data_IF_268967638627
#
_entry.id   IF_268967638627
#
_cell.length_a   1.000
_cell.length_b   1.000
_cell.length_c   1.000
_cell.angle_alpha   90.00
_cell.angle_beta   90.00
_cell.angle_gamma   90.00
#
_symmetry.space_group_name_H-M   'P 1'
#
loop_
_entity.id
_entity.type
_entity.pdbx_description
1 polymer ?
#
# COMPACT_ATOMS: atom_id res chain seq x y z
N UNK A 1 19.48 -9.71 4.93
CA UNK A 1 19.10 -7.99 4.17
C UNK A 1 18.28 -8.63 2.83
N UNK A 2 18.71 -8.68 1.88
CA UNK A 2 18.09 -8.65 0.51
C UNK A 2 16.98 -9.68 0.36
N UNK A 3 16.63 -10.65 0.93
CA UNK A 3 15.49 -11.31 0.85
C UNK A 3 14.40 -10.88 1.44
N UNK A 4 13.90 -9.86 2.71
CA UNK A 4 13.24 -9.15 3.45
C UNK A 4 12.66 -8.08 2.31
N UNK A 5 13.63 -7.08 1.45
CA UNK A 5 13.42 -6.16 0.85
C UNK A 5 12.94 -7.07 -0.57
N UNK A 6 13.29 -8.17 -1.43
CA UNK A 6 12.25 -8.58 -2.17
C UNK A 6 11.42 -9.03 -1.83
N UNK A 7 10.90 -9.35 -0.21
CA UNK A 7 9.65 -9.58 0.03
C UNK A 7 8.59 -8.27 0.05
N UNK A 8 9.45 -6.79 1.12
CA UNK A 8 8.53 -5.98 0.49
C UNK A 8 8.63 -5.51 -0.53
N UNK A 9 9.23 -5.52 -1.34
CA UNK A 9 9.32 -5.48 -2.85
C UNK A 9 7.98 -5.77 -3.15
N UNK A 10 7.82 -7.12 -3.69
CA UNK A 10 6.61 -8.21 -4.14
C UNK A 10 5.52 -7.61 -3.21
N UNK A 11 5.38 -7.61 -1.86
CA UNK A 11 3.97 -6.80 -1.41
C UNK A 11 3.51 -5.59 -1.92
N UNK A 12 4.47 -4.35 -2.45
CA UNK A 12 4.10 -3.56 -3.00
C UNK A 12 3.98 -3.31 -4.66
N UNK A 13 4.49 -4.18 -5.37
CA UNK A 13 4.07 -5.12 -6.78
C UNK A 13 2.58 -5.77 -6.96
N UNK A 14 2.34 -6.34 -5.62
CA UNK A 14 1.15 -7.28 -5.65
C UNK A 14 -0.27 -6.64 -4.92
N UNK A 15 0.11 -5.82 -3.61
CA UNK A 15 -0.73 -5.60 -2.71
C UNK A 15 -2.10 -4.68 -4.20
N UNK A 16 -3.45 -5.16 -3.80
CA UNK A 16 -4.59 -4.29 -4.41
C UNK A 16 -4.16 -4.56 -6.08
N UNK A 17 -3.43 -4.76 -6.31
CA UNK A 17 -3.28 -4.71 -7.70
C UNK A 17 -4.21 -5.76 -8.37
N UNK A 18 -4.75 -6.96 -8.56
CA UNK A 18 -6.08 -8.14 -8.54
C UNK A 18 -7.05 -7.94 -8.44
N UNK A 19 -7.97 -8.26 -8.61
CA UNK A 19 -9.50 -8.55 -8.57
C UNK A 19 -9.55 -9.44 -7.23
N UNK A 20 -10.49 -9.44 -6.28
CA UNK A 20 -10.72 -10.77 -5.36
C UNK A 20 -11.78 -11.62 -6.40
N UNK A 21 -11.33 -12.74 -6.58
CA UNK A 21 -12.35 -13.71 -7.22
C UNK A 21 -12.44 -14.54 -6.15
N UNK A 22 -12.98 -14.78 -4.86
CA UNK A 22 -12.87 -14.92 -4.03
C UNK A 22 -14.64 -14.73 -3.26
N UNK A 23 -16.16 -15.83 -3.57
CA UNK A 23 -17.04 -15.43 -3.22
C UNK A 23 -17.48 -15.40 -2.07
N UNK A 24 -17.82 -13.87 -1.85
CA UNK A 24 -18.45 -13.58 -0.13
C UNK A 24 -16.94 -13.12 0.76
N UNK A 25 -16.09 -12.75 -0.33
CA UNK A 25 -15.04 -12.35 0.56
C UNK A 25 -14.93 -10.62 1.44
N UNK A 26 -14.70 -10.62 2.43
CA UNK A 26 -14.86 -9.51 3.14
C UNK A 26 -14.52 -8.36 2.41
N UNK A 27 -14.49 -7.51 2.00
CA UNK A 27 -14.12 -5.92 1.64
C UNK A 27 -13.15 -5.61 2.37
N UNK A 28 -12.22 -5.89 2.74
CA UNK A 28 -11.25 -5.42 3.73
C UNK A 28 -9.91 -4.95 3.55
N UNK A 29 -9.18 -4.17 4.45
CA UNK A 29 -7.87 -3.94 4.02
C UNK A 29 -6.74 -4.95 4.42
N UNK A 30 -7.85 -6.36 5.10
CA UNK A 30 -6.87 -7.52 4.48
C UNK A 30 -6.92 -8.66 3.60
N UNK A 31 -7.84 -8.13 2.78
CA UNK A 31 -7.40 -8.72 1.85
C UNK A 31 -6.48 -8.17 0.66
N UNK A 32 -5.84 -9.07 -0.22
CA UNK A 32 -4.61 -8.38 -0.80
C UNK A 32 -4.91 -8.35 -2.26
N UNK A 33 -6.33 -8.68 -2.22
CA UNK A 33 -7.46 -8.21 -3.79
C UNK A 33 -8.30 -7.17 -3.85
N UNK A 34 -8.15 -6.07 -4.86
CA UNK A 34 -8.92 -5.03 -4.59
C UNK A 34 -10.37 -6.04 -5.15
N UNK A 35 -11.59 -5.32 -4.32
CA UNK A 35 -13.11 -5.75 -4.31
C UNK A 35 -13.81 -4.77 -5.06
N UNK A 36 -13.52 -3.32 -5.12
CA UNK A 36 -13.69 -2.22 -6.25
C UNK A 36 -13.23 -0.86 -6.71
N UNK A 37 -13.77 -0.35 -7.52
CA UNK A 37 -12.35 0.42 -8.30
C UNK A 37 -11.93 1.36 -7.38
N UNK A 38 -12.22 1.72 -6.45
CA UNK A 38 -11.71 2.61 -5.49
C UNK A 38 -10.97 2.13 -4.67
N UNK A 39 -10.55 0.60 -4.49
CA UNK A 39 -9.39 -0.44 -3.71
C UNK A 39 -8.14 -0.59 -4.76
N UNK A 40 -8.97 -0.48 -6.14
CA UNK A 40 -7.84 -0.67 -7.15
C UNK A 40 -6.50 -0.07 -7.07
N UNK A 41 -5.60 -0.49 -7.37
CA UNK A 41 -3.63 -0.05 -6.73
C UNK A 41 -3.29 -0.19 -8.19
N UNK A 42 -2.39 0.65 -8.71
CA UNK A 42 -1.51 -0.13 -9.98
C UNK A 42 -0.08 -0.04 -9.51
N UNK A 43 0.44 -1.17 -9.91
CA UNK A 43 2.01 -1.21 -9.77
C UNK A 43 2.68 0.07 -10.00
N UNK A 44 3.16 0.68 -8.65
CA UNK A 44 3.69 1.42 -8.61
C UNK A 44 5.52 1.28 -9.88
N UNK A 45 5.74 0.33 -9.64
CA UNK A 45 6.82 0.34 -10.46
C UNK A 45 7.08 0.11 -12.10
N UNK A 46 5.57 -0.50 -12.85
CA UNK A 46 5.17 -0.43 -13.64
C UNK A 46 4.93 0.69 -14.28
N UNK A 47 3.60 1.91 -13.51
CA UNK A 47 2.90 2.48 -13.93
C UNK A 47 3.30 4.08 -13.70
N UNK A 48 4.27 3.81 -12.68
CA UNK A 48 5.53 5.58 -12.88
C UNK A 48 4.66 6.60 -12.51
N UNK A 49 3.20 6.69 -11.69
CA UNK A 49 2.45 7.71 -11.14
C UNK A 49 2.62 7.85 -9.96
N UNK A 50 3.06 9.70 -9.70
CA UNK A 50 2.76 10.30 -8.50
C UNK A 50 2.10 9.75 -7.35
N UNK A 51 2.18 10.16 -6.13
CA UNK A 51 1.98 9.26 -4.81
C UNK A 51 0.69 10.63 -4.87
N UNK A 52 0.72 11.98 -5.18
CA UNK A 52 -0.43 12.81 -5.34
C UNK A 52 -1.39 12.49 -5.55
N UNK A 53 -2.82 12.82 -5.02
CA UNK A 53 -4.28 12.52 -5.42
C UNK A 53 -4.35 12.68 -7.01
N UNK A 54 -5.47 11.75 -7.69
CA UNK A 54 -5.47 12.74 -9.06
C UNK A 54 -6.92 13.44 -8.94
N UNK A 55 -6.97 14.80 -9.46
CA UNK A 55 -8.46 16.15 -8.49
C UNK A 55 -9.34 15.32 -9.27
N UNK A 56 -9.22 14.22 -10.45
CA UNK A 56 -10.44 13.61 -11.40
C UNK A 56 -11.18 12.37 -9.97
N UNK A 57 -10.56 11.78 -9.65
CA UNK A 57 -10.75 10.87 -8.95
C UNK A 57 -10.88 10.83 -7.06
N UNK A 58 -10.06 12.40 -6.74
CA UNK A 58 -10.41 12.59 -5.20
C UNK A 58 -10.98 14.03 -5.28
N UNK A 59 -12.00 14.12 -4.50
CA UNK A 59 -12.40 15.73 -4.55
C UNK A 59 -13.21 15.76 -3.12
N UNK A 60 -12.99 17.01 -2.06
CA UNK A 60 -13.86 16.82 -1.13
C UNK A 60 -13.94 16.21 -0.03
N UNK A 61 -12.48 15.71 0.49
CA UNK A 61 -12.05 14.70 1.01
C UNK A 61 -12.34 12.83 0.41
N UNK A 62 -13.10 12.68 -0.23
CA UNK A 62 -13.48 11.61 -0.80
C UNK A 62 -12.55 10.84 -2.06
N UNK A 63 -12.58 9.89 -2.33
CA UNK A 63 -12.50 9.07 -3.50
C UNK A 63 -13.51 8.31 -3.93
N UNK A 64 -13.69 9.28 -5.19
CA UNK A 64 -14.72 8.76 -5.79
C UNK A 64 -14.84 9.04 -7.61
N UNK A 65 -14.87 8.63 -8.42
CA UNK A 65 -15.36 8.63 -10.31
C UNK A 65 -14.05 7.85 -10.70
N UNK A 66 -13.79 7.85 -11.81
CA UNK A 66 -12.60 7.10 -12.47
C UNK A 66 -11.87 8.44 -13.83
N UNK A 67 -10.25 7.68 -14.02
CA UNK A 67 -9.77 8.23 -14.97
C UNK A 67 -8.70 7.24 -15.59
N UNK A 68 -8.12 7.73 -16.64
CA UNK A 68 -7.04 7.25 -17.69
C UNK A 68 -6.14 6.09 -16.58
N UNK A 69 -6.00 5.05 -17.22
CA UNK A 69 -5.02 4.37 -16.55
C UNK A 69 -3.52 4.50 -16.43
N UNK A 70 -3.06 5.29 -17.27
CA UNK A 70 -2.07 6.57 -17.88
C UNK A 70 -1.62 7.58 -16.96
N UNK A 71 -2.51 7.84 -16.38
CA UNK A 71 -2.74 9.41 -15.55
C UNK A 71 -1.34 9.20 -14.40
N UNK A 72 -0.64 10.57 -14.44
CA UNK A 72 0.33 10.30 -13.34
C UNK A 72 0.20 10.49 -11.99
N UNK A 73 -1.30 10.36 -11.70
CA UNK A 73 -1.30 10.95 -10.73
C UNK A 73 -1.57 10.04 -9.90
N UNK A 74 -2.21 9.86 -8.61
CA UNK A 74 -2.79 8.07 -7.77
C UNK A 74 -4.50 8.75 -7.67
N UNK A 75 -4.62 7.15 -8.09
CA UNK A 75 -6.72 7.11 -7.79
C UNK A 75 -7.44 6.76 -6.98
N UNK A 76 -6.23 6.37 -5.99
CA UNK A 76 -7.09 5.45 -4.59
C UNK A 76 -6.15 5.91 -3.38
N UNK A 77 -7.02 5.77 -2.44
CA UNK A 77 -6.03 5.43 -1.27
C UNK A 77 -5.44 4.65 -0.97
N UNK A 78 -5.08 3.55 -1.46
CA UNK A 78 -4.10 3.09 -1.96
C UNK A 78 -3.08 3.02 -2.76
N UNK A 79 -3.00 3.49 -3.56
CA UNK A 79 -2.60 4.57 -4.65
C UNK A 79 -1.27 5.58 -3.94
N UNK A 80 -2.16 6.19 -2.86
CA UNK A 80 -1.14 7.34 -2.50
C UNK A 80 -0.67 6.15 -1.06
N UNK A 81 -0.93 5.66 -0.12
CA UNK A 81 -0.34 4.74 1.17
C UNK A 81 0.65 3.68 0.77
N UNK A 82 0.40 3.09 -0.30
CA UNK A 82 1.40 2.04 -0.65
C UNK A 82 1.99 2.35 -1.80
N UNK A 83 2.52 3.83 -2.29
CA UNK A 83 3.38 4.11 -3.30
C UNK A 83 4.64 4.32 -2.00
N UNK A 84 5.95 3.54 -3.43
CA UNK A 84 7.07 3.92 -2.22
C UNK A 84 7.35 4.83 -1.58
N UNK A 85 7.28 6.02 -2.05
CA UNK A 85 7.43 7.59 -1.51
C UNK A 85 6.94 7.47 -0.26
N UNK A 86 5.84 7.31 0.31
CA UNK A 86 5.03 7.06 1.31
C UNK A 86 4.99 5.97 2.26
N UNK A 87 4.88 4.58 1.90
CA UNK A 87 4.49 3.56 2.48
C UNK A 87 5.97 3.56 3.35
N UNK A 88 5.30 3.56 4.80
CA UNK A 88 6.23 3.69 6.64
C UNK A 88 6.64 4.72 6.41
N UNK A 89 6.84 5.68 5.64
CA UNK A 89 7.67 7.17 5.77
C UNK A 89 6.87 7.47 7.13
N UNK A 90 5.69 7.65 8.09
CA UNK A 90 5.32 8.15 9.14
C UNK A 90 5.19 7.49 9.91
N UNK A 91 5.16 8.22 11.13
CA UNK A 91 4.90 6.86 12.55
C UNK A 91 3.61 6.66 12.95
N UNK A 92 3.45 5.43 12.60
CA UNK A 92 1.84 4.81 13.33
C UNK A 92 1.48 5.89 14.75
N UNK A 93 0.26 6.20 14.68
CA UNK A 93 -0.10 6.59 16.22
C UNK A 93 -1.43 5.89 16.80
N UNK A 94 -1.30 4.63 15.67
CA UNK A 94 -2.60 4.05 16.68
C UNK A 94 -1.79 3.11 17.95
N UNK A 95 -0.52 2.82 17.98
CA UNK A 95 -0.05 2.17 18.98
C UNK A 95 0.50 2.32 19.82
N UNK A 96 0.49 4.00 20.34
CA UNK A 96 0.40 4.73 21.32
C UNK A 96 -1.17 4.74 22.32
N UNK A 97 -2.16 4.08 21.31
CA UNK A 97 -3.45 4.02 22.05
C UNK A 97 -3.75 2.12 22.63
N UNK A 98 -4.52 2.59 23.36
CA UNK A 98 -4.91 0.74 24.51
C UNK A 98 -5.12 -0.42 23.82
N UNK A 99 -5.37 -0.36 22.64
CA UNK A 99 -5.84 -1.30 21.30
C UNK A 99 -4.45 -1.92 20.31
N UNK A 100 -3.83 -0.98 20.23
CA UNK A 100 -2.45 -1.46 19.40
C UNK A 100 -2.70 -0.67 18.05
N UNK A 101 -2.40 -1.08 16.90
CA UNK A 101 -2.46 -0.68 15.39
C UNK A 101 -3.03 -2.39 15.08
N UNK A 102 -4.53 -2.14 14.71
CA UNK A 102 -5.08 -3.57 14.01
C UNK A 102 -4.38 -3.62 13.01
N UNK A 103 -3.44 -3.10 11.82
CA UNK A 103 -2.54 -3.43 11.04
C UNK A 103 -1.37 -4.15 11.17
N UNK A 104 -0.75 -3.76 12.07
CA UNK A 104 0.55 -4.19 12.46
C UNK A 104 0.91 -5.81 12.18
N UNK A 105 -0.34 -6.88 13.34
CA UNK A 105 -0.03 -8.13 12.94
C UNK A 105 -0.93 -8.69 11.94
N UNK A 106 -1.18 -8.11 10.65
CA UNK A 106 -1.91 -8.42 9.95
C UNK A 106 -1.25 -9.29 8.97
N UNK A 107 -1.06 -10.79 8.49
CA UNK A 107 -0.59 -11.38 7.91
C UNK A 107 -1.50 -11.47 6.54
N UNK A 108 -0.83 -11.00 5.41
CA UNK A 108 -1.58 -11.34 4.04
C UNK A 108 -0.78 -12.24 3.20
N UNK A 109 -1.37 -13.65 2.32
CA UNK A 109 -1.18 -14.03 1.34
C UNK A 109 -0.84 -13.83 0.24
N UNK A 110 -0.03 -13.75 -0.52
CA UNK A 110 -0.24 -13.14 -1.84
C UNK A 110 1.34 -14.40 -2.55
N UNK A 111 0.09 -14.97 -3.00
CA UNK A 111 0.99 -16.21 -4.02
C UNK A 111 2.36 -17.18 -3.28
N UNK A 112 1.58 -17.48 -2.41
CA UNK A 112 2.50 -18.14 -1.36
C UNK A 112 3.44 -17.65 -0.38
N UNK A 113 3.27 -16.40 -0.66
CA UNK A 113 4.42 -15.64 0.26
C UNK A 113 3.27 -14.93 1.51
N UNK A 114 3.63 -14.76 2.35
CA UNK A 114 3.33 -14.30 3.40
C UNK A 114 3.89 -13.12 4.22
N UNK A 115 2.84 -11.93 3.67
CA UNK A 115 3.08 -11.09 4.15
C UNK A 115 2.32 -10.45 5.58
N UNK A 116 3.81 -10.28 6.27
CA UNK A 116 3.80 -9.26 7.49
C UNK A 116 3.37 -7.60 7.68
N UNK A 117 2.22 -7.28 8.30
CA UNK A 117 2.13 -5.98 8.72
C UNK A 117 1.81 -5.15 7.72
N UNK A 118 0.37 -5.00 7.14
CA UNK A 118 -0.08 -4.30 6.14
C UNK A 118 -0.04 -2.58 6.72
N UNK A 119 0.50 -2.58 7.73
CA UNK A 119 0.42 -0.74 8.25
C UNK A 119 0.95 -0.25 7.18
N UNK A 120 0.69 1.23 6.66
CA UNK A 120 1.44 2.07 5.66
C UNK A 120 2.03 3.11 6.64
N UNK A 121 2.41 2.87 8.03
CA UNK A 121 2.96 3.89 8.96
C UNK A 121 3.78 2.93 9.59
N UNK A 122 5.15 3.00 10.03
CA UNK A 122 6.51 2.42 10.96
C UNK A 122 6.25 2.45 12.10
N UNK A 123 6.34 1.48 13.17
CA UNK A 123 5.69 1.37 14.41
C UNK A 123 7.03 1.64 15.58
N UNK A 124 8.66 1.51 14.52
CA UNK A 124 9.60 1.82 15.43
C UNK A 124 10.85 2.06 14.57
N UNK A 125 11.75 2.28 14.98
CA UNK A 125 12.77 3.47 14.44
C UNK A 125 13.55 2.19 13.36
N UNK A 126 13.52 0.66 14.16
CA UNK A 126 13.70 -0.66 13.46
C UNK A 126 13.54 -0.81 12.03
N UNK A 127 11.84 -0.70 12.02
CA UNK A 127 11.21 -1.17 11.07
C UNK A 127 11.39 0.58 9.72
N UNK A 128 11.36 1.62 10.46
CA UNK A 128 11.74 2.94 9.91
C UNK A 128 13.41 2.82 9.08
N UNK A 129 14.22 2.42 9.94
CA UNK A 129 15.47 2.04 9.07
C UNK A 129 15.32 1.41 8.55
N UNK A 130 15.10 -0.01 8.44
CA UNK A 130 14.49 -0.93 7.15
C UNK A 130 13.70 -0.21 6.02
N UNK A 131 12.81 0.21 6.36
CA UNK A 131 12.05 1.20 5.05
C UNK A 131 12.97 1.87 4.29
N UNK A 132 14.26 2.52 4.92
CA UNK A 132 14.60 4.20 4.38
C UNK A 132 16.00 3.36 3.75
N UNK A 133 16.21 2.50 4.00
CA UNK A 133 16.98 1.47 3.08
C UNK A 133 16.59 1.01 1.74
N UNK A 134 15.07 0.13 2.25
CA UNK A 134 14.52 -0.22 0.55
C UNK A 134 14.47 1.01 -0.29
N UNK A 135 14.41 2.50 0.61
CA UNK A 135 14.08 3.76 -0.45
C UNK A 135 15.78 4.13 -1.15
N UNK A 136 16.71 3.55 -0.34
CA UNK A 136 18.20 4.06 -1.03
C UNK A 136 18.27 3.37 -2.48
N UNK A 137 17.98 1.60 -2.35
CA UNK A 137 17.63 0.98 -3.10
C UNK A 137 16.56 1.12 -4.37
N UNK A 138 16.05 1.84 -4.06
CA UNK A 138 14.95 2.42 -4.98
C UNK A 138 14.14 3.58 -4.59
N UNK A 139 14.82 4.58 -5.56
CA UNK A 139 15.12 5.97 -5.42
C UNK A 139 13.74 6.67 -5.59
N UNK A 140 13.06 7.72 -4.81
CA UNK A 140 11.66 8.46 -5.15
C UNK A 140 12.14 9.13 -6.06
N UNK A 141 11.48 8.73 -7.33
CA UNK A 141 11.11 9.70 -8.01
C UNK A 141 9.74 10.30 -8.34
#
# INVERSE_FOLDING_TARGET
MEEKYKKLQRFLETYKTQQCNIKGCPSSRRCPYYHKYEDYRRNPFEWGYTYHPCPKTYSGGQWKGQCDKKCPFAHSYYEVWFHPHTFRRYPCQLEKGQMGCPWKTHVVNLDNTTFENTCTHFHNENEKLKDDIFQMEHPRK
#
